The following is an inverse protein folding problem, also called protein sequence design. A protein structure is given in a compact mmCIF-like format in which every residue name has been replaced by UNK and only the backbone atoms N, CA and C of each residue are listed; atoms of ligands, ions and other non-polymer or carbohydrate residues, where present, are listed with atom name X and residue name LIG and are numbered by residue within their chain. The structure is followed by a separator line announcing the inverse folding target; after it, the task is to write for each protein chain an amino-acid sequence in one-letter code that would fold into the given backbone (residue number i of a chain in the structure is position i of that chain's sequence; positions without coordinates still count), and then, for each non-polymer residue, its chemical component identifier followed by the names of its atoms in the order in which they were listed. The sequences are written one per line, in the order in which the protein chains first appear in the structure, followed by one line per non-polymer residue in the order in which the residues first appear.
data_IF_822107002856
#
_entry.id   IF_822107002856
#
_cell.length_a   1.000
_cell.length_b   1.000
_cell.length_c   1.000
_cell.angle_alpha   90.00
_cell.angle_beta   90.00
_cell.angle_gamma   90.00
#
_symmetry.space_group_name_H-M   'P 1'
#
loop_
_entity.id
_entity.type
_entity.pdbx_description
1 polymer ?
#
# COMPACT_ATOMS: atom_id res chain seq x y z
N UNK A 1 13.86 -3.79 13.94
CA UNK A 1 13.24 -4.38 13.02
C UNK A 1 12.86 -4.83 11.84
N UNK A 2 12.06 -3.37 11.43
CA UNK A 2 12.22 -3.20 9.81
C UNK A 2 13.39 -2.93 8.78
N UNK A 3 14.11 -3.24 9.09
CA UNK A 3 15.77 -3.35 8.13
C UNK A 3 16.05 -4.49 7.95
N UNK A 4 15.45 -5.58 8.03
CA UNK A 4 16.18 -6.81 6.95
C UNK A 4 15.71 -7.18 5.44
N UNK A 5 16.52 -7.92 5.03
CA UNK A 5 16.41 -7.82 3.94
C UNK A 5 14.29 -8.91 3.36
N UNK A 6 14.45 -9.01 4.85
CA UNK A 6 13.11 -9.60 4.47
C UNK A 6 11.56 -8.95 4.66
N UNK A 7 12.28 -7.41 5.08
CA UNK A 7 10.99 -6.63 5.68
C UNK A 7 10.80 -5.15 4.99
N UNK A 8 11.29 -5.76 2.94
CA UNK A 8 11.10 -4.28 2.55
C UNK A 8 9.71 -4.21 1.60
N UNK A 9 9.22 -5.30 1.63
CA UNK A 9 8.30 -5.48 0.72
C UNK A 9 6.79 -4.58 2.03
N UNK A 10 7.42 -5.03 3.44
CA UNK A 10 6.39 -4.13 4.73
C UNK A 10 6.82 -2.66 4.42
N UNK A 11 7.83 -2.64 4.51
CA UNK A 11 8.59 -1.09 4.46
C UNK A 11 7.96 -0.22 3.34
N UNK A 12 7.91 -0.58 2.06
CA UNK A 12 7.28 0.36 0.89
C UNK A 12 5.98 0.34 0.97
N UNK A 13 4.83 -0.58 1.20
CA UNK A 13 3.97 -0.73 1.84
C UNK A 13 3.60 0.82 2.89
N UNK A 14 4.30 0.28 3.88
CA UNK A 14 4.19 1.37 4.73
C UNK A 14 4.48 2.99 4.59
N UNK A 15 5.62 3.23 3.41
CA UNK A 15 5.71 4.33 2.97
C UNK A 15 4.86 4.69 2.09
N UNK A 16 3.83 3.58 1.56
CA UNK A 16 2.77 3.95 0.45
C UNK A 16 1.55 4.83 1.49
N UNK A 17 1.34 3.56 2.78
CA UNK A 17 0.36 4.38 3.57
C UNK A 17 0.50 5.90 3.90
N UNK A 18 1.89 6.28 4.37
CA UNK A 18 1.85 7.37 4.65
C UNK A 18 1.76 8.63 3.60
N UNK A 19 1.49 8.52 2.49
CA UNK A 19 1.34 9.35 1.70
C UNK A 19 -0.08 9.64 1.78
N UNK A 20 -0.97 8.93 2.52
CA UNK A 20 -2.50 9.09 2.15
C UNK A 20 -3.00 10.37 3.37
N UNK A 21 -2.06 10.70 4.48
CA UNK A 21 -2.18 11.88 5.40
C UNK A 21 -1.58 13.15 4.85
N UNK A 22 -0.51 12.65 4.14
CA UNK A 22 0.38 13.72 3.71
C UNK A 22 -0.61 14.13 2.62
N UNK A 23 -1.43 13.43 1.47
CA UNK A 23 -2.11 13.87 0.45
C UNK A 23 -3.24 14.32 0.85
N UNK A 24 -3.42 14.66 2.37
CA UNK A 24 -4.65 15.25 2.42
C UNK A 24 -5.84 14.33 2.42
N UNK A 25 -5.79 12.77 2.80
CA UNK A 25 -6.46 12.18 1.80
C UNK A 25 -7.39 11.79 0.88
N UNK A 26 -6.75 12.80 -0.42
CA UNK A 26 -6.83 12.70 -1.72
C UNK A 26 -5.91 11.64 -2.23
N UNK A 27 -7.18 10.45 -2.48
CA UNK A 27 -6.85 8.99 -3.50
C UNK A 27 -6.08 9.27 -4.09
N UNK A 28 -6.34 10.81 -5.49
CA UNK A 28 -5.49 10.88 -6.99
C UNK A 28 -4.41 11.00 -6.21
N UNK A 29 -3.98 12.33 -5.38
CA UNK A 29 -2.82 12.49 -4.79
C UNK A 29 -2.18 11.44 -3.86
N UNK A 30 -2.47 11.05 -3.58
CA UNK A 30 -2.14 9.92 -2.61
C UNK A 30 -1.26 8.74 -3.79
N UNK A 31 -2.14 8.58 -4.90
CA UNK A 31 -1.89 7.42 -5.99
C UNK A 31 -0.26 8.11 -6.26
N UNK A 32 -0.92 9.04 -7.03
CA UNK A 32 0.87 9.86 -7.32
C UNK A 32 1.86 9.87 -6.31
N UNK A 33 1.59 10.37 -5.64
CA UNK A 33 2.58 10.37 -4.75
C UNK A 33 3.32 8.65 -4.40
N UNK A 34 2.81 8.18 -3.78
CA UNK A 34 2.91 6.43 -3.41
C UNK A 34 4.25 5.66 -4.62
N UNK A 35 3.53 6.28 -6.15
CA UNK A 35 4.03 5.44 -6.98
C UNK A 35 5.64 5.12 -7.07
N UNK A 36 6.08 6.08 -6.59
CA UNK A 36 7.87 5.43 -6.59
C UNK A 36 7.90 4.42 -5.60
N UNK A 37 7.18 4.19 -4.75
CA UNK A 37 7.07 2.99 -3.53
C UNK A 37 6.49 1.97 -4.13
N UNK A 38 5.61 2.02 -4.82
CA UNK A 38 4.76 0.92 -5.81
C UNK A 38 5.53 0.20 -6.59
N UNK A 39 6.28 1.42 -7.14
CA UNK A 39 7.33 0.72 -8.25
C UNK A 39 8.32 -0.07 -7.72
N UNK A 40 9.04 0.17 -6.51
CA UNK A 40 10.14 -0.34 -5.56
C UNK A 40 9.56 -1.58 -4.89
N UNK A 41 8.33 -2.00 -4.73
CA UNK A 41 7.27 -2.58 -4.17
C UNK A 41 7.41 -4.16 -5.18
N UNK A 42 6.80 -4.14 -6.06
CA UNK A 42 6.58 -4.58 -7.38
C UNK A 42 7.90 -5.17 -8.01
N UNK A 43 9.01 -4.56 -7.61
CA UNK A 43 10.29 -5.18 -7.99
C UNK A 43 10.90 -6.10 -7.33
N UNK A 44 10.27 -6.02 -6.08
CA UNK A 44 10.48 -7.03 -5.30
C UNK A 44 9.87 -8.62 -4.96
N UNK A 45 10.16 -9.45 -5.33
CA UNK A 45 9.78 -11.06 -5.24
C UNK A 45 8.70 -11.35 -3.93
N UNK A 46 7.80 -11.65 -4.62
CA UNK A 46 6.73 -11.92 -3.53
C UNK A 46 6.81 -13.48 -2.54
N UNK A 47 7.79 -13.15 -1.67
CA UNK A 47 8.33 -13.67 -0.52
C UNK A 47 7.31 -15.48 -0.64
N UNK A 48 6.89 -16.53 -1.92
CA UNK A 48 6.23 -17.63 -1.58
C UNK A 48 7.22 -18.23 -0.37
N UNK A 49 6.49 -18.83 0.69
CA UNK A 49 6.88 -20.36 1.29
C UNK A 49 8.27 -20.38 2.34
N UNK A 50 8.90 -19.31 2.30
CA UNK A 50 10.34 -19.87 2.93
C UNK A 50 10.61 -18.91 4.54
N UNK A 51 9.88 -17.97 4.79
CA UNK A 51 10.21 -17.48 6.01
C UNK A 51 8.90 -17.36 7.08
N UNK A 52 9.30 -18.20 7.96
CA UNK A 52 8.37 -18.59 9.07
C UNK A 52 7.69 -17.53 10.04
N UNK A 53 8.03 -16.36 9.67
CA UNK A 53 7.32 -14.81 10.33
C UNK A 53 6.61 -13.93 9.52
N UNK A 54 7.04 -13.45 8.25
CA UNK A 54 5.93 -12.18 7.90
C UNK A 54 5.67 -13.53 6.34
N UNK A 55 4.22 -13.84 6.66
CA UNK A 55 3.83 -14.48 5.28
C UNK A 55 2.08 -13.34 5.24
N UNK A 56 2.97 -12.58 3.86
CA UNK A 56 1.81 -11.90 3.34
C UNK A 56 0.42 -12.41 2.73
N UNK A 57 -0.50 -12.52 3.59
CA UNK A 57 -1.79 -13.49 3.61
C UNK A 57 -3.11 -12.61 2.22
N UNK A 58 -2.73 -11.07 2.44
CA UNK A 58 -2.91 -10.53 0.74
C UNK A 58 -1.65 -9.27 0.44
N UNK A 59 -1.21 -9.46 -0.90
CA UNK A 59 -0.26 -8.84 -1.28
C UNK A 59 -0.14 -7.59 -1.39
N UNK A 60 0.37 -6.71 -0.89
CA UNK A 60 0.78 -5.27 -0.25
C UNK A 60 0.21 -4.60 -1.39
N UNK A 61 -0.09 -4.78 -2.28
CA UNK A 61 0.11 -4.34 -3.86
C UNK A 61 -1.58 -3.98 -4.00
N UNK A 62 -1.84 -5.08 -3.81
CA UNK A 62 -3.35 -5.55 -3.05
C UNK A 62 -4.05 -4.30 -2.44
N UNK A 63 -3.63 -4.52 -1.47
CA UNK A 63 -3.70 -3.96 0.12
C UNK A 63 -3.90 -2.26 0.20
N UNK A 64 -2.93 -1.95 -0.99
CA UNK A 64 -2.93 -0.13 -1.32
C UNK A 64 -3.62 -0.02 -2.30
N UNK A 65 -4.08 -0.93 -3.09
CA UNK A 65 -5.66 -0.62 -3.83
C UNK A 65 -6.75 -0.10 -3.65
N UNK A 66 -7.04 -1.06 -2.49
CA UNK A 66 -7.92 -1.20 -1.71
C UNK A 66 -8.12 0.00 -0.35
N UNK A 67 -6.51 0.04 -0.46
CA UNK A 67 -6.44 1.49 1.05
C UNK A 67 -6.88 2.54 -0.31
N UNK A 68 -6.55 3.00 -1.37
CA UNK A 68 -6.84 3.94 -2.35
C UNK A 68 -8.33 3.89 -2.67
N UNK A 69 -9.14 2.52 -2.84
CA UNK A 69 -10.48 2.36 -3.08
C UNK A 69 -11.50 2.93 -1.56
N UNK A 70 -10.73 3.15 -0.47
CA UNK A 70 -11.40 3.16 0.56
C UNK A 70 -11.97 4.74 1.05
N UNK A 71 -10.51 5.38 -0.11
CA UNK A 71 -10.48 7.34 0.14
C UNK A 71 -11.71 7.75 -1.07
N UNK A 72 -12.49 7.21 -1.32
CA UNK A 72 -13.33 7.29 -2.90
C UNK A 72 -14.41 7.47 -1.94
N UNK A 73 -15.48 8.79 -2.60
CA UNK A 73 -16.51 9.24 -1.63
C UNK A 73 -17.99 8.00 -2.31
N UNK A 74 -18.16 7.58 -1.09
CA UNK A 74 -19.57 6.49 -1.30
C UNK A 74 -20.52 7.29 -2.31
N UNK A 75 -20.23 7.23 -3.34
CA UNK A 75 -21.51 7.45 -4.42
C UNK A 75 -23.36 7.49 -4.05
N UNK A 76 -23.26 6.20 -2.77
CA UNK A 76 -24.37 6.46 -2.59
C UNK A 76 -25.53 7.47 -1.44
N UNK A 77 -24.16 8.32 -0.84
CA UNK A 77 -24.76 8.90 0.32
C UNK A 77 -24.95 10.18 0.10
N UNK A 78 -25.34 10.87 -1.52
CA UNK A 78 -26.54 11.76 -1.43
C UNK A 78 -27.72 11.60 -1.53
N UNK A 79 -28.92 12.15 -1.20
CA UNK A 79 -30.23 12.26 -1.45
C UNK A 79 -30.46 13.70 -2.70
N UNK A 80 -30.65 13.17 -3.71
CA UNK A 80 -31.24 14.02 -5.16
C UNK A 80 -31.90 15.43 -4.37
#
# INVERSE_FOLDING_TARGET
HLRSRNTRRSYYFMKMLMQIPLAGFDGRMAASRGRRYLEKLEQLPMQLANQTHEIEIIPYDMLWKYALESLQPCLSALPE
#
